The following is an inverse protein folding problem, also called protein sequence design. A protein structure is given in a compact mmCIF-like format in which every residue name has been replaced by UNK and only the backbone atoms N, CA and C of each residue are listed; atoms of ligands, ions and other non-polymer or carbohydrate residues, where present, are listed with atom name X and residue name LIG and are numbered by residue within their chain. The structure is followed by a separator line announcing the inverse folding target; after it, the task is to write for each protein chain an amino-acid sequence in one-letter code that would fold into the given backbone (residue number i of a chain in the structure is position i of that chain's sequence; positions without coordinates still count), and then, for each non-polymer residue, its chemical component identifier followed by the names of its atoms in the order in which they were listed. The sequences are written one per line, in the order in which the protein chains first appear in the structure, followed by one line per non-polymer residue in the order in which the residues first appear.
data_IF_472942347039
#
_entry.id   IF_472942347039
#
_cell.length_a   1.000
_cell.length_b   1.000
_cell.length_c   1.000
_cell.angle_alpha   90.00
_cell.angle_beta   90.00
_cell.angle_gamma   90.00
#
_symmetry.space_group_name_H-M   'P 1'
#
loop_
_entity.id
_entity.type
_entity.pdbx_description
1 polymer ?
#
# COMPACT_ATOMS: atom_id res chain seq x y z
N UNK A 1 8.38 9.46 -10.12
CA UNK A 1 7.78 10.84 -10.74
C UNK A 1 7.56 11.85 -9.35
N UNK A 2 7.60 12.67 -9.09
CA UNK A 2 7.22 13.66 -8.40
C UNK A 2 6.23 14.26 -8.14
N UNK A 3 5.13 12.91 -7.81
CA UNK A 3 3.41 13.44 -8.28
C UNK A 3 2.75 13.39 -6.84
N UNK A 4 2.13 15.10 -7.33
CA UNK A 4 1.48 15.64 -6.50
C UNK A 4 -0.03 14.81 -6.16
N UNK A 5 -0.07 14.56 -5.25
CA UNK A 5 -1.70 13.43 -5.11
C UNK A 5 -1.93 14.33 -4.44
N UNK A 6 -2.31 15.17 -3.86
CA UNK A 6 -3.05 16.40 -2.85
C UNK A 6 -4.06 17.13 -4.00
N UNK A 7 -3.38 17.52 -5.40
CA UNK A 7 -3.71 18.09 -6.24
C UNK A 7 -4.41 16.93 -7.11
N UNK A 8 -3.99 15.53 -7.55
CA UNK A 8 -4.91 14.92 -8.45
C UNK A 8 -6.08 14.21 -7.88
N UNK A 9 -5.70 14.37 -6.20
CA UNK A 9 -7.51 13.99 -5.29
C UNK A 9 -8.20 15.04 -5.51
N UNK A 10 -7.91 16.23 -5.99
CA UNK A 10 -8.93 17.25 -5.92
C UNK A 10 -9.58 17.35 -7.26
N UNK A 11 -8.51 17.26 -8.61
CA UNK A 11 -8.82 17.16 -9.71
C UNK A 11 -9.72 15.88 -10.01
N UNK A 12 -9.38 14.60 -9.16
CA UNK A 12 -10.15 13.45 -9.48
C UNK A 12 -12.21 13.55 -9.29
N UNK A 13 -11.96 14.54 -7.46
CA UNK A 13 -13.36 14.61 -7.20
C UNK A 13 -14.14 15.56 -7.94
N UNK A 14 -13.62 16.54 -8.57
CA UNK A 14 -14.29 17.45 -9.49
C UNK A 14 -14.69 16.74 -10.40
N UNK A 15 -13.89 15.96 -11.09
CA UNK A 15 -14.35 15.56 -12.39
C UNK A 15 -15.31 14.34 -12.55
N UNK A 16 -15.19 13.48 -10.65
CA UNK A 16 -16.24 12.82 -10.76
C UNK A 16 -17.90 13.64 -10.42
N UNK A 17 -17.81 14.46 -10.11
CA UNK A 17 -18.61 14.88 -9.91
C UNK A 17 -19.33 15.80 -11.26
N UNK A 18 -18.59 16.24 -12.08
CA UNK A 18 -18.86 16.87 -13.12
C UNK A 18 -19.27 15.77 -14.26
N UNK A 19 -18.66 14.36 -14.03
CA UNK A 19 -19.57 13.44 -15.00
C UNK A 19 -20.78 12.47 -14.49
N UNK A 20 -21.40 12.40 -13.50
CA UNK A 20 -22.48 12.34 -12.99
C UNK A 20 -22.18 11.12 -11.95
N UNK A 21 -20.59 10.94 -11.90
CA UNK A 21 -20.70 9.39 -10.74
C UNK A 21 -21.12 9.66 -9.57
N UNK A 22 -21.66 8.74 -9.15
CA UNK A 22 -21.89 8.35 -7.77
C UNK A 22 -20.33 7.71 -6.64
N UNK A 23 -19.71 8.57 -5.83
CA UNK A 23 -18.60 8.18 -5.22
C UNK A 23 -18.88 7.75 -4.15
N UNK A 24 -18.55 6.29 -3.86
CA UNK A 24 -18.21 5.53 -2.76
C UNK A 24 -16.76 5.81 -2.41
N UNK A 25 -16.68 6.60 -1.29
CA UNK A 25 -15.66 6.92 -0.13
C UNK A 25 -15.27 4.97 0.40
N UNK A 26 -13.93 4.55 -0.02
CA UNK A 26 -13.39 3.08 0.97
C UNK A 26 -12.44 3.27 1.46
N UNK A 27 -11.62 2.66 2.36
CA UNK A 27 -10.72 2.52 3.25
C UNK A 27 -9.71 2.40 2.07
N UNK A 28 -8.68 2.65 2.11
CA UNK A 28 -7.21 2.29 1.33
C UNK A 28 -6.89 0.81 1.36
N UNK A 29 -6.32 -0.33 0.49
CA UNK A 29 -6.69 -1.37 0.85
C UNK A 29 -7.80 -2.35 0.80
N UNK A 30 -8.87 -1.94 0.97
CA UNK A 30 -10.29 -2.36 1.20
C UNK A 30 -10.52 -3.33 0.06
N UNK A 31 -9.43 -3.32 -0.54
CA UNK A 31 -10.10 -4.38 -2.65
C UNK A 31 -9.15 -5.77 -2.27
N UNK A 32 -8.16 -5.40 -1.13
CA UNK A 32 -7.36 -6.37 -0.97
C UNK A 32 -7.99 -8.18 -0.99
N UNK A 33 -7.06 -8.77 -1.91
CA UNK A 33 -7.82 -10.64 -1.55
C UNK A 33 -9.11 -10.18 -2.51
N UNK A 34 -9.59 -9.25 -3.43
CA UNK A 34 -10.83 -9.51 -4.03
C UNK A 34 -10.12 -9.89 -5.73
N UNK A 35 -11.28 -10.34 -6.31
CA UNK A 35 -10.52 -10.55 -7.98
C UNK A 35 -10.39 -9.24 -8.63
N UNK A 36 -9.09 -8.69 -8.29
CA UNK A 36 -9.65 -7.38 -9.38
C UNK A 36 -8.52 -7.63 -10.48
N UNK A 37 -8.67 -6.91 -11.61
CA UNK A 37 -7.86 -5.98 -12.73
C UNK A 37 -7.18 -4.68 -12.50
N UNK A 38 -5.85 -4.22 -12.19
CA UNK A 38 -5.27 -3.25 -12.09
C UNK A 38 -4.71 -2.48 -13.58
N UNK A 39 -5.39 -1.14 -13.79
CA UNK A 39 -4.90 -0.72 -14.76
C UNK A 39 -3.54 0.14 -15.25
N UNK A 40 -3.16 -0.02 -16.13
CA UNK A 40 -1.67 -0.29 -16.25
C UNK A 40 -1.13 1.26 -16.53
N UNK A 41 -1.02 1.73 -14.97
CA UNK A 41 -0.76 3.39 -14.94
C UNK A 41 0.38 3.49 -15.53
N UNK A 42 1.57 2.54 -15.77
CA UNK A 42 2.65 2.98 -15.84
C UNK A 42 3.12 3.72 -17.71
N UNK A 43 2.37 3.05 -18.48
CA UNK A 43 1.87 3.39 -19.83
C UNK A 43 0.66 4.32 -20.10
N UNK A 44 -0.57 3.95 -18.99
CA UNK A 44 -1.66 5.11 -19.31
C UNK A 44 -1.51 5.83 -17.81
N UNK A 45 -1.42 6.89 -17.87
CA UNK A 45 -1.10 6.96 -15.98
C UNK A 45 -2.77 8.07 -16.38
N UNK A 46 -3.01 8.61 -17.12
CA UNK A 46 -4.33 9.22 -17.04
C UNK A 46 -5.65 8.76 -16.66
N UNK A 47 -5.77 8.71 -15.68
CA UNK A 47 -7.36 8.56 -14.46
C UNK A 47 -8.27 9.05 -15.50
N UNK A 48 -8.45 9.67 -16.22
CA UNK A 48 -9.51 10.37 -17.40
C UNK A 48 -9.71 8.96 -18.22
N UNK A 49 -9.08 8.80 -18.81
CA UNK A 49 -9.32 7.44 -19.65
C UNK A 49 -9.52 6.09 -19.08
N UNK A 50 -9.46 6.04 -17.69
CA UNK A 50 -10.20 4.91 -16.92
C UNK A 50 -11.28 5.23 -16.56
N UNK A 51 -11.46 6.13 -16.22
CA UNK A 51 -12.96 6.24 -15.82
C UNK A 51 -13.77 6.73 -17.56
N UNK A 52 -12.90 6.81 -18.16
CA UNK A 52 -14.31 7.11 -19.39
C UNK A 52 -14.53 5.27 -19.85
N UNK A 53 -13.79 4.71 -19.42
CA UNK A 53 -13.81 3.26 -19.68
C UNK A 53 -15.30 3.03 -18.94
N UNK A 54 -14.96 3.15 -17.37
CA UNK A 54 -16.25 2.99 -16.61
C UNK A 54 -17.44 3.50 -17.61
N UNK A 55 -17.37 4.54 -17.74
CA UNK A 55 -18.56 5.51 -18.15
C UNK A 55 -18.81 5.24 -19.69
N UNK A 56 -18.41 3.92 -20.28
CA UNK A 56 -18.77 3.60 -21.93
C UNK A 56 -19.15 2.09 -21.56
N UNK A 57 -18.71 1.69 -19.99
CA UNK A 57 -19.58 0.47 -19.15
C UNK A 57 -20.64 0.77 -18.91
N UNK A 58 -21.33 2.07 -18.64
CA UNK A 58 -22.92 2.08 -18.29
C UNK A 58 -22.43 2.18 -16.74
N UNK A 59 -21.64 2.18 -16.27
CA UNK A 59 -20.93 2.17 -14.46
C UNK A 59 -21.07 3.60 -14.33
N UNK A 60 -22.02 3.82 -13.08
CA UNK A 60 -21.96 4.94 -12.47
C UNK A 60 -21.85 5.19 -11.23
N UNK A 61 -21.15 4.19 -10.67
CA UNK A 61 -20.62 4.32 -9.31
C UNK A 61 -19.02 3.91 -9.42
N UNK A 62 -18.39 4.65 -8.72
CA UNK A 62 -17.04 4.37 -8.31
C UNK A 62 -16.76 4.55 -6.90
N UNK A 63 -15.59 3.09 -6.55
CA UNK A 63 -14.81 3.65 -5.05
C UNK A 63 -13.76 4.83 -5.65
N UNK A 64 -13.47 5.16 -3.96
CA UNK A 64 -12.69 5.96 -4.87
C UNK A 64 -11.99 6.34 -2.41
N UNK A 65 -10.59 5.86 -2.62
CA UNK A 65 -10.24 5.89 -1.53
C UNK A 65 -8.68 6.94 -1.95
N UNK A 66 -8.51 6.90 -0.69
CA UNK A 66 -6.99 7.90 -0.72
C UNK A 66 -6.28 7.34 1.02
N UNK A 67 -4.82 7.41 1.17
CA UNK A 67 -4.18 7.23 2.05
C UNK A 67 -3.31 8.31 2.59
N UNK A 68 -3.26 9.30 3.64
CA UNK A 68 -2.35 10.23 4.40
C UNK A 68 -0.83 9.00 4.83
N UNK A 69 0.03 9.79 4.49
CA UNK A 69 1.39 9.21 5.59
C UNK A 69 1.12 9.54 6.84
N UNK A 70 1.39 9.14 7.30
CA UNK A 70 1.07 9.22 8.87
C UNK A 70 2.41 9.10 9.77
N UNK A 71 2.82 9.77 10.38
CA UNK A 71 3.70 9.56 11.47
C UNK A 71 4.41 8.19 11.87
N UNK A 72 2.85 7.89 12.76
CA UNK A 72 2.63 6.41 13.10
C UNK A 72 2.68 5.47 11.86
N UNK A 73 2.84 5.48 10.73
CA UNK A 73 3.75 4.47 9.45
C UNK A 73 5.14 4.70 10.10
N UNK A 74 5.75 5.72 10.06
CA UNK A 74 6.99 5.51 9.98
C UNK A 74 7.46 5.11 11.97
N UNK A 75 6.68 5.54 12.94
CA UNK A 75 6.89 5.21 14.54
C UNK A 75 6.88 3.47 14.52
N UNK A 76 5.64 3.13 13.93
CA UNK A 76 5.94 1.51 13.93
C UNK A 76 6.59 0.99 13.51
N UNK A 77 6.84 1.11 12.29
CA UNK A 77 7.96 0.82 11.37
C UNK A 77 9.73 0.70 12.17
N UNK A 78 9.61 1.52 12.75
CA UNK A 78 10.96 1.86 13.87
C UNK A 78 10.84 0.96 14.94
N UNK A 79 9.84 0.75 15.46
CA UNK A 79 9.44 -0.02 16.68
C UNK A 79 9.86 -1.67 16.31
N UNK A 80 9.19 -1.45 15.14
CA UNK A 80 9.39 -3.03 14.57
C UNK A 80 11.06 -3.63 14.05
N UNK A 81 11.86 -2.07 13.90
CA UNK A 81 12.93 -2.91 13.74
C UNK A 81 14.20 -2.52 14.58
N UNK A 82 13.45 -2.20 15.78
CA UNK A 82 13.47 -3.09 17.17
C UNK A 82 14.00 -4.12 17.44
N UNK A 83 12.80 -4.90 16.94
CA UNK A 83 12.40 -6.23 17.16
C UNK A 83 13.82 -7.53 16.38
N UNK A 84 13.40 -6.93 15.26
CA UNK A 84 14.90 -7.87 14.23
C UNK A 84 16.04 -7.82 15.02
N UNK A 85 16.69 -9.28 15.10
CA UNK A 85 18.35 -9.02 14.74
C UNK A 85 18.92 -8.80 13.65
N UNK A 86 19.05 -7.54 14.06
CA UNK A 86 19.97 -6.52 12.89
C UNK A 86 21.12 -6.29 13.61
N UNK A 87 22.27 -6.16 12.58
CA UNK A 87 23.58 -5.80 12.67
C UNK A 87 23.10 -3.83 13.15
N UNK A 88 24.17 -3.80 13.72
CA UNK A 88 24.25 -1.77 14.46
C UNK A 88 24.05 -1.20 13.03
N UNK A 89 24.94 -1.98 12.04
CA UNK A 89 25.00 -1.18 10.87
C UNK A 89 23.70 -0.76 9.77
N UNK A 90 23.29 -1.91 9.59
CA UNK A 90 22.11 -2.48 8.84
C UNK A 90 21.26 -1.54 9.61
N UNK A 91 20.58 -1.72 10.87
CA UNK A 91 19.85 -0.93 12.03
C UNK A 91 19.66 0.51 11.50
N UNK A 92 21.22 0.86 11.52
CA UNK A 92 21.65 2.90 11.18
C UNK A 92 21.35 2.80 9.60
N UNK A 93 21.05 2.12 9.05
CA UNK A 93 20.64 2.11 7.64
C UNK A 93 19.25 2.54 7.13
N UNK A 94 18.62 1.36 7.93
CA UNK A 94 17.19 1.65 7.92
C UNK A 94 16.51 2.97 8.88
N UNK A 95 17.04 3.05 9.84
CA UNK A 95 16.56 4.35 10.88
C UNK A 95 16.69 5.94 10.02
N UNK A 96 18.16 5.76 9.10
CA UNK A 96 18.28 7.05 8.08
C UNK A 96 17.61 6.90 7.05
N UNK A 97 16.61 6.07 6.14
CA UNK A 97 15.71 6.06 5.00
C UNK A 97 14.51 6.26 6.10
N UNK A 98 13.84 5.86 6.70
CA UNK A 98 12.54 5.93 7.42
C UNK A 98 12.82 7.64 8.59
N UNK A 99 13.99 7.72 8.61
CA UNK A 99 13.91 9.53 9.10
C UNK A 99 13.60 10.29 7.67
N UNK A 100 14.68 9.88 6.70
CA UNK A 100 14.17 10.62 5.72
C UNK A 100 13.01 10.92 4.69
N UNK A 101 11.86 9.62 4.70
CA UNK A 101 10.66 9.80 4.71
C UNK A 101 9.95 10.50 5.65
N UNK A 102 9.78 11.01 6.72
CA UNK A 102 9.33 11.89 7.83
C UNK A 102 8.91 13.05 7.12
N UNK A 103 9.96 13.73 6.29
CA UNK A 103 9.27 14.84 5.55
C UNK A 103 7.68 14.67 4.65
N UNK A 104 7.52 13.50 4.89
CA UNK A 104 6.04 13.25 3.58
C UNK A 104 5.07 13.18 4.51
N UNK A 105 5.41 13.15 6.18
CA UNK A 105 4.75 13.09 7.17
C UNK A 105 3.12 14.53 6.70
N UNK A 106 1.54 13.68 6.56
CA UNK A 106 0.63 14.35 6.17
C UNK A 106 0.49 14.26 4.76
N UNK A 107 1.05 14.16 3.80
CA UNK A 107 1.10 14.08 2.47
C UNK A 107 0.19 12.70 2.05
N UNK A 108 -0.77 12.82 0.89
CA UNK A 108 -1.40 11.83 0.48
C UNK A 108 -0.16 10.69 -0.40
N UNK A 109 -0.44 9.57 0.34
CA UNK A 109 0.82 8.44 -0.38
C UNK A 109 -0.08 7.42 -1.45
N UNK A 110 -0.87 7.37 -1.28
CA UNK A 110 -1.93 6.42 -2.18
C UNK A 110 -3.28 6.93 -3.10
N UNK A 111 -3.37 6.62 -3.90
CA UNK A 111 -4.61 6.86 -4.57
C UNK A 111 -5.47 6.11 -5.06
N UNK A 112 -6.87 5.57 -4.81
CA UNK A 112 -6.83 4.51 -5.47
C UNK A 112 -8.78 4.76 -6.08
N UNK A 113 -9.08 4.42 -7.65
CA UNK A 113 -10.00 4.44 -7.91
C UNK A 113 -10.25 3.10 -8.47
N UNK A 114 -11.86 2.53 -8.39
CA UNK A 114 -12.00 1.76 -8.62
C UNK A 114 -13.87 1.54 -9.32
N UNK A 115 -14.07 0.58 -10.20
CA UNK A 115 -15.48 -0.30 -10.50
C UNK A 115 -15.91 -2.24 -10.63
N UNK A 116 -16.88 -1.96 -10.12
CA UNK A 116 -17.05 -3.09 -10.44
C UNK A 116 -18.07 -3.29 -11.64
N UNK A 117 -16.87 -4.63 -12.51
CA UNK A 117 -18.03 -4.91 -14.07
C UNK A 117 -17.61 -6.37 -14.35
N UNK A 118 -19.07 -6.50 -14.30
CA UNK A 118 -19.12 -8.37 -14.21
C UNK A 118 -18.04 -9.07 -12.95
N UNK A 119 -18.59 -8.96 -11.91
CA UNK A 119 -18.09 -9.23 -10.67
C UNK A 119 -16.32 -9.60 -10.66
N UNK A 120 -15.54 -8.30 -11.20
CA UNK A 120 -14.10 -8.09 -11.17
C UNK A 120 -14.41 -6.36 -11.06
N UNK A 121 -13.71 -6.18 -10.22
CA UNK A 121 -13.19 -4.98 -9.74
C UNK A 121 -12.02 -4.88 -10.93
N UNK A 122 -12.11 -3.31 -11.34
CA UNK A 122 -10.83 -2.79 -12.14
C UNK A 122 -10.81 -1.45 -11.30
N UNK A 123 -9.61 -1.44 -11.19
CA UNK A 123 -8.79 -0.45 -10.32
C UNK A 123 -7.72 0.31 -10.89
N UNK A 124 -8.03 1.49 -10.74
CA UNK A 124 -6.94 2.35 -11.41
C UNK A 124 -5.88 3.15 -9.33
N UNK A 125 -4.36 3.02 -9.72
CA UNK A 125 -4.30 2.79 -8.34
C UNK A 125 -2.77 3.81 -8.49
N UNK A 126 -2.34 4.92 -7.86
CA UNK A 126 -1.12 5.85 -7.96
C UNK A 126 -0.69 5.64 -6.86
N UNK A 127 0.89 5.64 -6.65
CA UNK A 127 1.22 6.74 -5.47
C UNK A 127 2.70 6.88 -6.07
N UNK A 128 3.28 7.65 -5.23
CA UNK A 128 4.77 8.16 -5.43
C UNK A 128 5.57 7.62 -5.11
N UNK A 129 6.77 7.07 -5.83
CA UNK A 129 7.96 6.51 -5.75
C UNK A 129 8.60 6.54 -4.30
N UNK A 130 8.13 7.88 -3.40
CA UNK A 130 9.33 7.70 -2.30
C UNK A 130 8.24 6.99 -1.12
N UNK A 131 6.70 6.53 -1.69
CA UNK A 131 6.09 5.62 -0.95
C UNK A 131 6.22 4.56 -1.03
N UNK A 132 6.75 3.90 -2.83
CA UNK A 132 7.18 2.58 -2.89
C UNK A 132 8.59 1.85 -2.19
N UNK A 133 9.17 2.99 -2.02
CA UNK A 133 10.59 2.95 -1.17
C UNK A 133 10.25 2.59 0.38
N UNK A 134 9.04 3.57 1.35
CA UNK A 134 8.74 2.80 1.88
C UNK A 134 8.33 1.34 1.79
N UNK A 135 7.45 1.00 1.13
CA UNK A 135 6.37 -0.15 1.09
C UNK A 135 7.95 -1.27 1.27
N UNK A 136 8.83 -1.18 0.51
CA UNK A 136 9.90 -1.86 0.01
C UNK A 136 10.50 -1.91 1.33
N UNK A 137 10.75 -1.21 2.13
CA UNK A 137 11.42 -1.24 3.80
C UNK A 137 10.39 -2.08 4.61
N UNK A 138 9.24 -2.00 4.78
CA UNK A 138 8.14 -2.08 5.39
C UNK A 138 8.38 -4.04 5.11
N UNK A 139 8.73 -4.34 3.96
CA UNK A 139 8.47 -5.50 3.45
C UNK A 139 9.44 -6.35 3.88
N UNK A 140 10.69 -5.81 3.80
CA UNK A 140 11.77 -5.96 4.27
C UNK A 140 11.85 -6.57 5.96
N UNK A 141 11.44 -5.58 6.46
CA UNK A 141 11.51 -5.63 7.87
C UNK A 141 10.10 -6.76 8.08
N UNK A 142 9.41 -6.72 7.65
CA UNK A 142 8.26 -7.65 8.00
C UNK A 142 8.68 -9.12 7.63
N UNK A 143 9.67 -9.59 6.53
CA UNK A 143 10.61 -11.00 6.33
C UNK A 143 11.17 -11.24 7.33
N UNK A 144 12.08 -10.00 7.79
CA UNK A 144 12.93 -10.60 8.67
C UNK A 144 11.90 -10.95 9.85
N UNK A 145 11.17 -10.31 10.60
CA UNK A 145 10.89 -10.77 11.75
C UNK A 145 9.89 -12.27 11.44
N UNK A 146 9.53 -12.19 9.98
CA UNK A 146 8.51 -13.76 9.90
C UNK A 146 10.19 -14.80 10.65
N UNK A 147 10.39 -14.61 9.51
CA UNK A 147 12.23 -15.77 9.52
C UNK A 147 12.44 -15.89 11.07
N UNK A 148 12.56 -15.10 12.18
CA UNK A 148 12.71 -14.97 13.32
C UNK A 148 11.86 -16.01 14.13
N UNK A 149 10.66 -15.78 14.17
CA UNK A 149 9.78 -16.33 14.66
C UNK A 149 9.70 -17.86 14.08
N UNK A 150 9.96 -18.12 12.73
CA UNK A 150 10.20 -19.71 12.21
C UNK A 150 11.14 -20.48 12.90
N UNK A 151 12.51 -19.83 13.50
CA UNK A 151 13.10 -20.22 14.40
C UNK A 151 13.04 -20.67 15.60
N UNK A 152 12.16 -20.77 16.27
CA UNK A 152 11.61 -21.03 17.50
C UNK A 152 10.94 -22.06 17.25
N UNK A 153 10.27 -22.74 16.40
CA UNK A 153 9.69 -23.83 16.60
C UNK A 153 10.63 -25.04 16.57
N UNK A 154 11.96 -25.16 16.62
CA UNK A 154 12.87 -26.16 16.46
C UNK A 154 13.57 -26.62 17.79
N UNK A 155 13.55 -26.18 19.10
CA UNK A 155 14.18 -27.23 19.92
C UNK A 155 12.88 -27.20 21.32
N UNK A 156 12.41 -28.59 20.45
CA UNK A 156 11.74 -29.29 21.59
C UNK A 156 11.97 -30.76 21.22
N UNK A 157 13.30 -31.24 21.22
CA UNK A 157 13.74 -33.03 20.82
C UNK A 157 13.16 -33.38 22.27
N UNK A 158 12.28 -34.11 21.79
CA UNK A 158 12.15 -35.20 23.47
C UNK A 158 12.70 -36.08 23.57
N UNK A 159 14.08 -35.92 24.15
CA UNK A 159 15.19 -36.51 24.37
C UNK A 159 14.82 -37.90 25.54
N UNK A 160 15.07 -39.32 24.77
CA UNK A 160 15.21 -40.12 25.58
C UNK A 160 14.09 -40.88 26.93
N UNK A 161 13.51 -41.64 26.68
CA UNK A 161 13.42 -42.55 28.18
C UNK A 161 14.14 -44.39 27.52
N UNK A 162 15.42 -44.82 27.20
CA UNK A 162 15.37 -46.48 27.00
C UNK A 162 14.96 -47.10 28.07
N UNK A 163 14.59 -48.35 27.37
CA UNK A 163 14.41 -50.05 27.98
C UNK A 163 14.21 -49.80 28.94
N UNK A 164 13.27 -51.12 29.02
CA UNK A 164 13.09 -52.40 29.43
C UNK A 164 11.85 -53.47 29.06
#
# INVERSE_FOLDING_TARGET
MDLNLDTLKREILDYLDSAEFAVFHSSPGGLEGLPMVLWDTEHHPDYQMFLEVAKRSGIKLVLFATREFERTDVDELLAQLEECDLTREEQREFESRLRELRIFEGVTCSLELAFDYHSRLYVYEVQPDWYDEFLSVEEEVVSRLAAEDDTDEGDTLPGYFSKN
#
